data_IF_208982523325
#
_entry.id   IF_208982523325
#
_cell.length_a   1.000
_cell.length_b   1.000
_cell.length_c   1.000
_cell.angle_alpha   90.00
_cell.angle_beta   90.00
_cell.angle_gamma   90.00
#
_symmetry.space_group_name_H-M   'P 1'
#
loop_
_entity.id
_entity.type
_entity.pdbx_description
1 polymer ?
2 water ?
#
# COMPACT_ATOMS: atom_id res chain seq x y z
N UNK A 2 32.55 -19.65 20.01
CA UNK A 2 32.83 -18.21 19.89
C UNK A 2 31.92 -17.56 18.85
N UNK A 3 31.46 -18.33 17.88
CA UNK A 3 30.57 -17.79 16.86
C UNK A 3 29.17 -17.62 17.44
N UNK A 4 28.78 -18.52 18.33
CA UNK A 4 27.54 -18.38 19.08
C UNK A 4 27.57 -17.11 19.92
N UNK A 5 28.77 -16.74 20.36
CA UNK A 5 28.96 -15.49 21.09
C UNK A 5 28.81 -14.28 20.16
N UNK A 6 29.28 -14.44 18.92
CA UNK A 6 29.17 -13.38 17.92
C UNK A 6 27.71 -13.14 17.54
N UNK A 7 26.97 -14.23 17.40
CA UNK A 7 25.56 -14.17 16.99
C UNK A 7 24.72 -13.45 18.03
N UNK A 8 24.90 -13.80 19.30
CA UNK A 8 24.15 -13.19 20.39
C UNK A 8 24.45 -11.69 20.51
N UNK A 9 25.70 -11.32 20.26
CA UNK A 9 26.09 -9.91 20.31
C UNK A 9 25.42 -9.12 19.19
N UNK A 10 25.34 -9.72 18.01
CA UNK A 10 24.70 -9.07 16.87
C UNK A 10 23.20 -8.94 17.10
N UNK A 12 21.60 -8.62 20.06
CA UNK A 12 21.34 -7.58 21.05
C UNK A 12 21.41 -6.19 20.41
N UNK A 13 22.33 -6.01 19.49
CA UNK A 13 22.44 -4.76 18.76
C UNK A 13 21.18 -4.52 17.94
N UNK A 14 20.69 -5.58 17.31
CA UNK A 14 19.48 -5.51 16.51
C UNK A 14 18.24 -5.29 17.38
N UNK A 15 18.19 -5.99 18.51
CA UNK A 15 17.08 -5.88 19.44
C UNK A 15 17.03 -4.49 20.09
N UNK A 16 18.19 -3.90 20.30
CA UNK A 16 18.26 -2.55 20.85
C UNK A 16 17.82 -1.51 19.82
N UNK A 17 18.16 -1.73 18.56
CA UNK A 17 17.77 -0.82 17.50
C UNK A 17 16.27 -0.94 17.18
N UNK A 18 15.75 -2.16 17.25
CA UNK A 18 14.32 -2.40 17.06
C UNK A 18 13.50 -1.70 18.13
N UNK A 19 14.01 -1.71 19.35
CA UNK A 19 13.37 -1.05 20.48
C UNK A 19 13.18 0.45 20.22
N UNK A 20 14.22 1.07 19.67
CA UNK A 20 14.17 2.48 19.32
C UNK A 20 13.13 2.74 18.22
N UNK A 21 13.20 1.96 17.15
CA UNK A 21 12.31 2.14 16.01
C UNK A 21 10.85 1.92 16.36
N UNK A 23 9.52 2.14 19.39
CA UNK A 23 9.09 3.21 20.28
C UNK A 23 8.64 4.40 19.45
N UNK A 24 9.33 4.64 18.34
CA UNK A 24 8.98 5.72 17.43
C UNK A 24 7.64 5.43 16.74
N UNK A 25 7.41 4.17 16.42
CA UNK A 25 6.16 3.77 15.78
C UNK A 25 4.98 3.98 16.72
N UNK A 26 5.17 3.65 17.98
CA UNK A 26 4.13 3.85 18.99
C UNK A 26 3.73 5.32 19.06
N UNK A 27 4.73 6.20 19.00
CA UNK A 27 4.50 7.64 19.01
C UNK A 27 3.70 8.08 17.79
N UNK A 28 4.01 7.47 16.65
CA UNK A 28 3.32 7.78 15.40
C UNK A 28 1.85 7.38 15.46
N UNK A 29 1.57 6.24 16.09
CA UNK A 29 0.22 5.69 16.12
C UNK A 29 -0.61 6.18 17.31
N UNK A 30 0.02 6.92 18.22
CA UNK A 30 -0.65 7.39 19.42
C UNK A 30 -1.40 8.71 19.19
N UNK A 31 -2.40 8.96 20.03
CA UNK A 31 -3.19 10.17 19.93
C UNK A 31 -3.21 10.89 21.28
N UNK A 32 -3.30 12.22 21.27
CA UNK A 32 -3.40 13.00 22.49
C UNK A 32 -2.08 13.15 23.24
N UNK A 33 -0.98 12.81 22.59
CA UNK A 33 0.34 12.96 23.19
C UNK A 33 0.75 14.42 23.17
N UNK A 34 1.63 14.80 24.11
CA UNK A 34 2.09 16.18 24.19
C UNK A 34 2.89 16.56 22.94
N UNK A 35 4.01 15.86 22.72
CA UNK A 35 4.79 16.08 21.50
C UNK A 35 4.32 15.11 20.43
N UNK A 36 3.20 15.44 19.80
CA UNK A 36 2.51 14.52 18.91
C UNK A 36 3.10 14.40 17.53
N UNK A 37 2.89 13.23 16.92
CA UNK A 37 3.36 12.97 15.58
C UNK A 37 2.53 13.70 14.54
N UNK A 38 2.93 13.57 13.28
CA UNK A 38 2.17 14.15 12.18
C UNK A 38 0.83 13.45 12.02
N UNK A 39 0.82 12.14 12.21
CA UNK A 39 -0.40 11.36 12.08
C UNK A 39 -1.42 11.76 13.15
N UNK A 40 -0.93 12.05 14.35
CA UNK A 40 -1.81 12.48 15.45
C UNK A 40 -2.53 13.77 15.10
N UNK A 41 -1.78 14.76 14.64
CA UNK A 41 -2.34 16.04 14.24
C UNK A 41 -3.38 15.87 13.12
N UNK A 42 -3.09 15.01 12.17
CA UNK A 42 -4.00 14.69 11.08
C UNK A 42 -5.26 13.99 11.59
N UNK A 43 -5.07 13.02 12.47
CA UNK A 43 -6.18 12.28 13.08
C UNK A 43 -7.12 13.19 13.85
N UNK A 44 -6.57 14.09 14.66
CA UNK A 44 -7.39 14.95 15.50
C UNK A 44 -8.13 16.01 14.68
N UNK A 45 -7.44 16.58 13.69
CA UNK A 45 -8.05 17.60 12.85
C UNK A 45 -9.15 17.01 11.97
N UNK A 46 -8.90 15.83 11.42
CA UNK A 46 -9.87 15.13 10.59
C UNK A 46 -11.17 14.85 11.34
N UNK A 47 -11.05 14.33 12.56
CA UNK A 47 -12.22 13.95 13.35
C UNK A 47 -13.01 15.16 13.83
N UNK A 48 -12.33 16.29 14.05
CA UNK A 48 -13.01 17.51 14.43
C UNK A 48 -13.70 18.16 13.23
N UNK A 49 -13.05 18.08 12.07
CA UNK A 49 -13.66 18.59 10.84
C UNK A 49 -14.90 17.78 10.47
N UNK A 50 -14.85 16.48 10.71
CA UNK A 50 -15.99 15.61 10.40
C UNK A 50 -17.15 15.86 11.36
N UNK A 51 -16.82 16.20 12.60
CA UNK A 51 -17.84 16.54 13.58
C UNK A 51 -18.59 17.79 13.14
N UNK A 52 -17.85 18.76 12.63
CA UNK A 52 -18.45 19.99 12.10
C UNK A 52 -19.36 19.67 10.91
N UNK A 53 -18.85 18.88 9.97
CA UNK A 53 -19.62 18.51 8.78
C UNK A 53 -20.91 17.80 9.15
N UNK A 54 -20.84 16.89 10.12
CA UNK A 54 -22.01 16.16 10.56
C UNK A 54 -23.05 17.10 11.18
N UNK A 55 -22.56 18.06 11.96
CA UNK A 55 -23.42 19.07 12.57
C UNK A 55 -24.10 19.92 11.49
N UNK A 56 -23.31 20.40 10.54
CA UNK A 56 -23.84 21.22 9.45
C UNK A 56 -24.85 20.45 8.60
N UNK A 57 -24.61 19.15 8.44
CA UNK A 57 -25.51 18.31 7.66
C UNK A 57 -26.88 18.22 8.33
N UNK A 58 -26.88 18.08 9.65
CA UNK A 58 -28.12 18.01 10.41
C UNK A 58 -28.87 19.34 10.34
N UNK A 59 -28.13 20.44 10.40
CA UNK A 59 -28.71 21.78 10.28
C UNK A 59 -29.33 21.97 8.90
N UNK A 60 -28.65 21.48 7.86
CA UNK A 60 -29.15 21.57 6.49
C UNK A 60 -30.48 20.86 6.34
N UNK A 61 -30.59 19.69 6.95
CA UNK A 61 -31.82 18.91 6.91
C UNK A 61 -32.97 19.65 7.59
N UNK A 62 -32.64 20.46 8.59
CA UNK A 62 -33.64 21.24 9.31
C UNK A 62 -34.14 22.41 8.46
N UNK A 63 -33.44 22.72 7.38
CA UNK A 63 -33.78 23.85 6.51
C UNK A 63 -34.60 23.45 5.28
N UNK A 64 -35.29 22.31 5.37
CA UNK A 64 -36.03 21.77 4.24
C UNK A 64 -37.25 22.63 3.89
N UNK A 65 -37.86 23.23 4.89
CA UNK A 65 -39.08 23.99 4.68
C UNK A 65 -38.86 25.48 4.44
N UNK A 66 -37.65 25.96 4.71
CA UNK A 66 -37.34 27.37 4.54
C UNK A 66 -37.34 27.78 3.07
N UNK A 67 -37.89 28.96 2.78
CA UNK A 67 -38.07 29.42 1.41
C UNK A 67 -36.77 29.80 0.72
N UNK A 68 -36.86 30.01 -0.59
CA UNK A 68 -35.69 30.29 -1.41
C UNK A 68 -35.59 31.76 -1.80
N UNK A 69 -34.42 32.15 -2.32
CA UNK A 69 -34.22 33.49 -2.83
C UNK A 69 -33.78 33.42 -4.29
N UNK A 70 -34.73 33.12 -5.17
CA UNK A 70 -34.45 33.01 -6.60
C UNK A 70 -33.98 34.34 -7.18
N UNK A 71 -32.87 34.33 -7.92
CA UNK A 71 -32.11 33.12 -8.20
C UNK A 71 -31.06 32.82 -7.13
N UNK A 72 -30.99 31.56 -6.71
CA UNK A 72 -29.95 31.14 -5.79
C UNK A 72 -29.33 29.82 -6.25
N UNK A 73 -28.00 29.77 -6.27
CA UNK A 73 -27.28 28.62 -6.79
C UNK A 73 -27.18 27.47 -5.79
N UNK A 74 -28.28 27.19 -5.10
CA UNK A 74 -28.29 26.14 -4.09
C UNK A 74 -28.14 24.76 -4.73
N UNK A 75 -28.89 24.50 -5.80
CA UNK A 75 -28.80 23.22 -6.49
C UNK A 75 -27.40 23.00 -7.06
N UNK A 76 -26.79 24.08 -7.54
CA UNK A 76 -25.44 24.00 -8.11
C UNK A 76 -24.41 23.74 -7.02
N UNK A 77 -24.57 24.41 -5.88
CA UNK A 77 -23.65 24.24 -4.77
C UNK A 77 -23.85 22.88 -4.10
N UNK A 78 -25.08 22.38 -4.11
CA UNK A 78 -25.37 21.08 -3.53
C UNK A 78 -24.74 19.97 -4.37
N UNK A 79 -24.73 20.16 -5.68
CA UNK A 79 -24.09 19.22 -6.58
C UNK A 79 -22.59 19.10 -6.28
N UNK A 80 -21.95 20.25 -6.11
CA UNK A 80 -20.52 20.27 -5.82
C UNK A 80 -20.23 19.62 -4.48
N UNK A 81 -21.15 19.78 -3.54
CA UNK A 81 -21.01 19.19 -2.21
C UNK A 81 -21.08 17.67 -2.25
N UNK A 82 -22.11 17.14 -2.92
CA UNK A 82 -22.27 15.69 -3.02
C UNK A 82 -21.08 15.06 -3.76
N UNK A 83 -20.52 15.79 -4.71
CA UNK A 83 -19.32 15.35 -5.42
C UNK A 83 -18.14 15.20 -4.48
N UNK A 84 -17.88 16.25 -3.70
CA UNK A 84 -16.74 16.25 -2.79
C UNK A 84 -16.90 15.19 -1.71
N UNK A 85 -18.13 14.98 -1.24
CA UNK A 85 -18.37 14.01 -0.19
C UNK A 85 -18.19 12.58 -0.72
N UNK A 86 -18.61 12.36 -1.95
CA UNK A 86 -18.42 11.07 -2.60
C UNK A 86 -16.94 10.73 -2.71
N UNK A 87 -16.15 11.72 -3.13
CA UNK A 87 -14.71 11.55 -3.26
C UNK A 87 -14.04 11.28 -1.91
N UNK A 88 -14.46 12.00 -0.88
CA UNK A 88 -13.92 11.79 0.46
C UNK A 88 -14.32 10.43 0.99
N UNK A 89 -15.51 9.97 0.63
CA UNK A 89 -15.97 8.64 0.99
C UNK A 89 -15.04 7.57 0.45
N UNK A 90 -14.67 7.69 -0.82
CA UNK A 90 -13.78 6.71 -1.44
C UNK A 90 -12.37 6.78 -0.84
N UNK A 91 -11.92 7.99 -0.54
CA UNK A 91 -10.61 8.18 0.08
C UNK A 91 -10.57 7.58 1.49
N UNK A 92 -11.66 7.72 2.23
CA UNK A 92 -11.72 7.16 3.58
C UNK A 92 -11.69 5.64 3.55
N UNK A 93 -12.34 5.07 2.54
CA UNK A 93 -12.35 3.63 2.33
C UNK A 93 -10.94 3.12 1.99
N UNK A 94 -10.26 3.86 1.14
CA UNK A 94 -8.89 3.55 0.75
C UNK A 94 -7.95 3.60 1.97
N UNK A 95 -8.05 4.67 2.74
CA UNK A 95 -7.23 4.83 3.94
C UNK A 95 -7.50 3.74 4.98
N UNK A 96 -8.75 3.29 5.07
CA UNK A 96 -9.09 2.18 5.93
C UNK A 96 -8.40 0.92 5.45
N UNK A 97 -8.37 0.75 4.13
CA UNK A 97 -7.67 -0.38 3.51
C UNK A 97 -6.17 -0.28 3.74
N UNK A 98 -5.64 0.94 3.77
CA UNK A 98 -4.22 1.16 4.09
C UNK A 98 -3.92 0.78 5.54
N UNK A 99 -4.87 1.06 6.42
CA UNK A 99 -4.77 0.70 7.83
C UNK A 99 -4.72 -0.82 8.00
N UNK A 100 -5.53 -1.52 7.22
CA UNK A 100 -5.53 -2.99 7.25
C UNK A 100 -4.18 -3.54 6.78
N UNK A 101 -3.54 -2.85 5.86
CA UNK A 101 -2.19 -3.19 5.45
C UNK A 101 -1.19 -3.01 6.59
N UNK A 102 -1.35 -1.94 7.35
CA UNK A 102 -0.52 -1.70 8.51
C UNK A 102 -0.69 -2.83 9.52
N UNK A 103 -1.94 -3.25 9.70
CA UNK A 103 -2.24 -4.31 10.64
C UNK A 103 -1.63 -5.64 10.18
N UNK A 104 -1.70 -5.90 8.88
CA UNK A 104 -1.12 -7.11 8.31
C UNK A 104 0.40 -7.20 8.56
N UNK A 105 1.10 -6.10 8.38
CA UNK A 105 2.56 -6.07 8.61
C UNK A 105 2.88 -6.19 10.09
N UNK A 106 2.00 -5.64 10.93
CA UNK A 106 2.14 -5.75 12.38
C UNK A 106 2.09 -7.21 12.83
N UNK A 107 1.18 -7.97 12.24
CA UNK A 107 1.04 -9.38 12.57
C UNK A 107 2.19 -10.20 12.00
N UNK A 108 2.72 -9.77 10.85
CA UNK A 108 3.91 -10.39 10.29
C UNK A 108 5.10 -10.14 11.19
N UNK A 109 5.17 -8.93 11.75
CA UNK A 109 6.23 -8.55 12.68
C UNK A 109 6.17 -9.39 13.94
N UNK A 110 4.96 -9.77 14.33
CA UNK A 110 4.74 -10.54 15.54
C UNK A 110 5.32 -11.95 15.43
N UNK A 111 5.12 -12.57 14.28
CA UNK A 111 5.55 -13.94 14.09
C UNK A 111 7.07 -14.08 14.08
N UNK A 112 7.77 -12.98 13.79
CA UNK A 112 9.22 -12.96 13.84
C UNK A 112 9.68 -12.83 15.30
N UNK A 113 8.91 -12.11 16.10
CA UNK A 113 9.27 -11.85 17.49
C UNK A 113 8.85 -12.97 18.44
N UNK A 114 8.06 -13.92 17.94
CA UNK A 114 7.64 -15.04 18.77
C UNK A 114 8.81 -15.97 19.02
N UNK A 115 8.92 -16.52 20.24
CA UNK A 115 10.06 -17.35 20.63
C UNK A 115 10.05 -18.71 19.92
N UNK B 2 -31.17 32.70 3.40
CA UNK B 2 -29.72 32.81 3.37
C UNK B 2 -29.07 31.90 4.41
N UNK B 3 -29.90 31.32 5.29
CA UNK B 3 -29.41 30.39 6.30
C UNK B 3 -28.93 29.10 5.66
N UNK B 4 -29.76 28.53 4.80
CA UNK B 4 -29.40 27.35 4.04
C UNK B 4 -28.19 27.65 3.17
N UNK B 5 -28.14 28.86 2.62
CA UNK B 5 -27.04 29.30 1.78
C UNK B 5 -25.73 29.35 2.56
N UNK B 6 -25.80 29.85 3.79
CA UNK B 6 -24.62 29.94 4.64
C UNK B 6 -24.16 28.56 5.09
N UNK B 7 -25.11 27.65 5.31
CA UNK B 7 -24.79 26.29 5.70
C UNK B 7 -24.04 25.57 4.58
N UNK B 8 -24.51 25.74 3.35
CA UNK B 8 -23.88 25.12 2.20
C UNK B 8 -22.47 25.67 1.99
N UNK B 9 -22.29 26.97 2.23
CA UNK B 9 -20.98 27.60 2.11
C UNK B 9 -20.00 27.03 3.14
N UNK B 10 -20.48 26.89 4.37
CA UNK B 10 -19.65 26.36 5.45
C UNK B 10 -19.28 24.90 5.18
N UNK B 12 -19.00 23.48 2.21
CA UNK B 12 -18.01 23.47 1.12
C UNK B 12 -16.59 23.76 1.66
N UNK B 13 -16.50 24.76 2.54
CA UNK B 13 -15.23 25.12 3.17
C UNK B 13 -14.63 23.96 3.96
N UNK B 14 -15.48 23.28 4.73
CA UNK B 14 -15.06 22.16 5.56
C UNK B 14 -14.62 20.98 4.69
N UNK B 15 -15.38 20.70 3.63
CA UNK B 15 -15.06 19.62 2.72
C UNK B 15 -13.71 19.83 2.04
N UNK B 16 -13.40 21.09 1.70
CA UNK B 16 -12.12 21.42 1.09
C UNK B 16 -10.96 21.17 2.05
N UNK B 17 -11.15 21.54 3.30
CA UNK B 17 -10.13 21.33 4.32
C UNK B 17 -9.96 19.85 4.61
N UNK B 18 -11.07 19.12 4.64
CA UNK B 18 -11.06 17.69 4.88
C UNK B 18 -10.28 16.93 3.81
N UNK B 19 -10.39 17.37 2.57
CA UNK B 19 -9.66 16.71 1.48
C UNK B 19 -8.16 16.86 1.66
N UNK B 20 -7.75 18.03 2.12
CA UNK B 20 -6.33 18.29 2.36
C UNK B 20 -5.79 17.41 3.48
N UNK B 21 -6.52 17.35 4.58
CA UNK B 21 -6.14 16.55 5.73
C UNK B 21 -6.10 15.07 5.39
N UNK B 23 -5.86 13.67 2.40
CA UNK B 23 -4.79 13.39 1.44
C UNK B 23 -3.47 13.20 2.20
N UNK B 24 -3.28 13.99 3.24
CA UNK B 24 -2.10 13.87 4.08
C UNK B 24 -2.13 12.54 4.83
N UNK B 25 -3.32 12.16 5.26
CA UNK B 25 -3.51 10.89 5.96
C UNK B 25 -3.13 9.72 5.05
N UNK B 26 -3.55 9.77 3.79
CA UNK B 26 -3.20 8.72 2.84
C UNK B 26 -1.69 8.63 2.71
N UNK B 27 -1.04 9.79 2.60
CA UNK B 27 0.41 9.86 2.47
C UNK B 27 1.10 9.28 3.71
N UNK B 28 0.49 9.45 4.88
CA UNK B 28 1.07 8.93 6.11
C UNK B 28 0.97 7.41 6.19
N UNK B 29 -0.15 6.87 5.71
CA UNK B 29 -0.44 5.44 5.83
C UNK B 29 0.06 4.63 4.64
N UNK B 30 0.65 5.30 3.66
CA UNK B 30 1.14 4.63 2.47
C UNK B 30 2.60 4.20 2.62
N UNK B 31 3.00 3.21 1.83
CA UNK B 31 4.38 2.73 1.83
C UNK B 31 4.91 2.62 0.41
N UNK B 32 6.23 2.52 0.28
CA UNK B 32 6.87 2.45 -1.03
C UNK B 32 6.71 3.72 -1.84
N UNK B 33 6.50 4.84 -1.17
CA UNK B 33 6.28 6.12 -1.83
C UNK B 33 7.60 6.86 -2.04
N UNK B 34 7.60 7.76 -3.03
CA UNK B 34 8.78 8.56 -3.34
C UNK B 34 9.14 9.48 -2.19
N UNK B 35 8.24 10.37 -1.81
CA UNK B 35 8.44 11.21 -0.64
C UNK B 35 7.75 10.58 0.57
N UNK B 36 8.36 9.52 1.09
CA UNK B 36 7.77 8.73 2.16
C UNK B 36 7.58 9.47 3.47
N UNK B 37 6.50 9.13 4.15
CA UNK B 37 6.19 9.74 5.44
C UNK B 37 7.10 9.17 6.53
N UNK B 38 7.00 9.72 7.74
CA UNK B 38 7.78 9.23 8.86
C UNK B 38 7.40 7.79 9.18
N UNK B 39 6.12 7.49 9.07
CA UNK B 39 5.61 6.15 9.36
C UNK B 39 6.13 5.13 8.36
N UNK B 40 6.27 5.55 7.10
CA UNK B 40 6.81 4.68 6.06
C UNK B 40 8.28 4.36 6.35
N UNK B 41 9.05 5.39 6.69
CA UNK B 41 10.47 5.23 6.98
C UNK B 41 10.68 4.34 8.21
N UNK B 42 9.84 4.51 9.22
CA UNK B 42 9.89 3.69 10.42
C UNK B 42 9.53 2.24 10.10
N UNK B 43 8.51 2.07 9.26
CA UNK B 43 8.08 0.75 8.81
C UNK B 43 9.20 0.02 8.07
N UNK B 44 9.86 0.73 7.15
CA UNK B 44 10.93 0.16 6.36
C UNK B 44 12.08 -0.34 7.23
N UNK B 45 12.55 0.51 8.14
CA UNK B 45 13.68 0.16 8.99
C UNK B 45 13.32 -0.99 9.92
N UNK B 46 12.07 -0.99 10.39
CA UNK B 46 11.58 -2.04 11.26
C UNK B 46 11.57 -3.38 10.53
N UNK B 47 11.11 -3.37 9.28
CA UNK B 47 11.05 -4.59 8.48
C UNK B 47 12.44 -5.14 8.17
N UNK B 48 13.40 -4.26 7.89
CA UNK B 48 14.74 -4.70 7.57
C UNK B 48 15.46 -5.21 8.81
N UNK B 49 15.15 -4.62 9.96
CA UNK B 49 15.74 -5.05 11.22
C UNK B 49 15.21 -6.41 11.64
N UNK B 50 13.92 -6.63 11.40
CA UNK B 50 13.29 -7.91 11.73
C UNK B 50 13.78 -9.02 10.82
N UNK B 51 14.18 -8.66 9.60
CA UNK B 51 14.74 -9.64 8.66
C UNK B 51 16.13 -10.06 9.12
N UNK B 52 16.90 -9.08 9.60
CA UNK B 52 18.21 -9.36 10.15
C UNK B 52 18.10 -10.23 11.39
N UNK B 53 17.19 -9.85 12.29
CA UNK B 53 16.97 -10.60 13.53
C UNK B 53 16.58 -12.04 13.24
N UNK B 54 15.67 -12.23 12.30
CA UNK B 54 15.25 -13.56 11.90
C UNK B 54 16.43 -14.35 11.35
N UNK B 55 17.17 -13.72 10.44
CA UNK B 55 18.39 -14.31 9.88
C UNK B 55 19.38 -14.71 10.96
N UNK B 56 19.53 -13.86 11.98
CA UNK B 56 20.44 -14.16 13.08
C UNK B 56 19.88 -15.30 13.94
N UNK B 57 18.56 -15.40 14.03
CA UNK B 57 17.92 -16.42 14.84
C UNK B 57 18.17 -17.81 14.28
N UNK B 58 18.11 -17.93 12.95
CA UNK B 58 18.34 -19.23 12.31
C UNK B 58 19.78 -19.68 12.46
N UNK B 59 20.70 -18.72 12.51
CA UNK B 59 22.11 -19.02 12.71
C UNK B 59 22.37 -19.59 14.10
N UNK B 60 21.76 -18.96 15.11
CA UNK B 60 21.92 -19.39 16.49
C UNK B 60 21.45 -20.83 16.72
N UNK B 61 20.37 -21.21 16.03
CA UNK B 61 19.82 -22.54 16.17
C UNK B 61 20.72 -23.60 15.53
N UNK B 62 21.55 -23.16 14.58
CA UNK B 62 22.50 -24.07 13.95
C UNK B 62 23.68 -24.35 14.87
N UNK B 63 23.90 -23.45 15.82
CA UNK B 63 24.98 -23.60 16.79
C UNK B 63 24.54 -24.47 17.96
N UNK B 64 23.51 -25.28 17.75
CA UNK B 64 22.97 -26.15 18.78
C UNK B 64 24.01 -27.20 19.22
N UNK B 65 24.81 -27.66 18.27
CA UNK B 65 25.82 -28.67 18.55
C UNK B 65 26.98 -28.06 19.34
N UNK B 66 27.78 -27.24 18.63
CA UNK B 66 28.91 -26.47 19.17
C UNK B 66 29.39 -26.86 20.57
N UNK B 71 29.75 -22.25 29.41
CA UNK B 71 28.73 -21.24 29.68
C UNK B 71 28.92 -19.98 28.82
N UNK B 72 30.11 -19.38 28.89
CA UNK B 72 30.50 -18.33 27.95
C UNK B 72 29.52 -17.14 27.97
N UNK B 73 29.26 -16.60 29.16
CA UNK B 73 28.38 -15.43 29.35
C UNK B 73 27.02 -15.60 28.67
N UNK B 74 26.81 -16.75 28.02
CA UNK B 74 25.71 -16.97 27.09
C UNK B 74 24.36 -16.98 27.81
N UNK B 75 24.30 -17.68 28.94
CA UNK B 75 23.09 -17.71 29.74
C UNK B 75 22.66 -16.30 30.15
N UNK B 76 23.62 -15.47 30.53
CA UNK B 76 23.33 -14.09 30.92
C UNK B 76 22.91 -13.28 29.70
N UNK B 77 23.50 -13.57 28.55
CA UNK B 77 23.18 -12.85 27.33
C UNK B 77 21.91 -13.37 26.68
N UNK B 78 21.72 -14.69 26.68
CA UNK B 78 20.53 -15.28 26.09
C UNK B 78 19.28 -14.93 26.88
N UNK B 79 19.43 -14.78 28.19
CA UNK B 79 18.32 -14.41 29.04
C UNK B 79 17.95 -12.95 28.79
N UNK B 80 18.96 -12.12 28.57
CA UNK B 80 18.74 -10.71 28.27
C UNK B 80 18.05 -10.55 26.93
N UNK B 81 18.34 -11.46 26.02
CA UNK B 81 17.73 -11.44 24.69
C UNK B 81 16.25 -11.82 24.76
N UNK B 82 15.94 -12.89 25.49
CA UNK B 82 14.56 -13.36 25.62
C UNK B 82 13.69 -12.34 26.36
N UNK B 83 14.30 -11.56 27.24
CA UNK B 83 13.58 -10.49 27.94
C UNK B 83 13.27 -9.35 26.99
N UNK B 84 14.25 -8.96 26.18
CA UNK B 84 14.08 -7.89 25.21
C UNK B 84 13.04 -8.24 24.15
N UNK B 85 13.04 -9.49 23.70
CA UNK B 85 12.11 -9.93 22.68
C UNK B 85 10.68 -9.94 23.20
N UNK B 86 10.51 -10.36 24.45
CA UNK B 86 9.20 -10.36 25.08
C UNK B 86 8.67 -8.94 25.22
N UNK B 87 9.55 -8.00 25.54
CA UNK B 87 9.19 -6.60 25.63
C UNK B 87 8.74 -6.05 24.27
N UNK B 88 9.51 -6.37 23.23
CA UNK B 88 9.16 -5.97 21.88
C UNK B 88 7.85 -6.62 21.45
N UNK B 89 7.64 -7.86 21.90
CA UNK B 89 6.41 -8.59 21.60
C UNK B 89 5.20 -7.87 22.20
N UNK B 90 5.37 -7.33 23.41
CA UNK B 90 4.29 -6.58 24.07
C UNK B 90 4.10 -5.22 23.41
N UNK B 91 5.21 -4.62 22.99
CA UNK B 91 5.18 -3.35 22.28
C UNK B 91 4.46 -3.51 20.93
N UNK B 92 4.71 -4.63 20.25
CA UNK B 92 4.12 -4.86 18.94
C UNK B 92 2.61 -5.01 19.02
N UNK B 93 2.12 -5.69 20.04
CA UNK B 93 0.68 -5.90 20.17
C UNK B 93 -0.01 -4.62 20.62
N UNK B 94 0.70 -3.78 21.36
CA UNK B 94 0.19 -2.49 21.78
C UNK B 94 0.03 -1.57 20.57
N UNK B 95 1.03 -1.60 19.69
CA UNK B 95 0.96 -0.85 18.44
C UNK B 95 -0.16 -1.38 17.54
N UNK B 96 -0.42 -2.68 17.63
CA UNK B 96 -1.54 -3.28 16.93
C UNK B 96 -2.87 -2.77 17.48
N UNK B 97 -2.93 -2.59 18.79
CA UNK B 97 -4.12 -2.05 19.44
C UNK B 97 -4.34 -0.60 19.02
N UNK B 98 -3.25 0.13 18.84
CA UNK B 98 -3.32 1.51 18.39
C UNK B 98 -3.82 1.60 16.94
N UNK B 99 -3.47 0.60 16.13
CA UNK B 99 -3.97 0.52 14.76
C UNK B 99 -5.47 0.19 14.73
N UNK B 100 -5.89 -0.69 15.63
CA UNK B 100 -7.30 -1.01 15.76
C UNK B 100 -8.10 0.23 16.19
N UNK B 101 -7.44 1.12 16.93
CA UNK B 101 -8.04 2.38 17.31
C UNK B 101 -8.26 3.29 16.13
N UNK B 102 -7.30 3.29 15.19
CA UNK B 102 -7.43 4.10 13.98
C UNK B 102 -8.52 3.54 13.06
N UNK B 103 -8.66 2.22 13.08
CA UNK B 103 -9.73 1.54 12.35
C UNK B 103 -11.10 2.02 12.84
N UNK B 104 -11.27 2.05 14.15
CA UNK B 104 -12.50 2.53 14.79
C UNK B 104 -12.83 3.94 14.33
N UNK B 105 -11.82 4.81 14.35
CA UNK B 105 -12.00 6.19 13.93
C UNK B 105 -12.27 6.30 12.43
N UNK B 106 -11.70 5.38 11.66
CA UNK B 106 -11.99 5.30 10.24
C UNK B 106 -13.45 4.89 10.01
N UNK B 107 -13.95 3.98 10.84
CA UNK B 107 -15.34 3.54 10.73
C UNK B 107 -16.30 4.67 11.10
N UNK B 108 -15.91 5.51 12.05
CA UNK B 108 -16.71 6.67 12.43
C UNK B 108 -16.78 7.68 11.30
N UNK B 109 -15.67 7.84 10.58
CA UNK B 109 -15.60 8.72 9.43
C UNK B 109 -16.55 8.24 8.33
N UNK B 110 -16.56 6.93 8.10
CA UNK B 110 -17.43 6.33 7.09
C UNK B 110 -18.90 6.67 7.34
N UNK B 111 -19.32 6.60 8.60
CA UNK B 111 -20.71 6.89 8.96
C UNK B 111 -21.11 8.32 8.60
N UNK B 112 -20.19 9.25 8.83
CA UNK B 112 -20.43 10.65 8.53
C UNK B 112 -20.47 10.89 7.02
N UNK B 113 -19.63 10.18 6.27
CA UNK B 113 -19.49 10.40 4.84
C UNK B 113 -20.35 9.49 3.99
N UNK B 114 -21.11 8.60 4.63
CA UNK B 114 -21.90 7.62 3.89
C UNK B 114 -23.02 8.29 3.10
N UNK B 115 -23.36 7.73 1.93
CA UNK B 115 -24.35 8.37 1.04
C UNK B 115 -25.74 8.46 1.65
N UNK B 116 -26.44 9.55 1.38
CA UNK B 116 -27.83 9.69 1.80
C UNK B 116 -28.69 8.67 1.07
N UNK B 117 -29.66 8.11 1.77
CA UNK B 117 -30.53 7.11 1.17
C UNK B 117 -31.77 7.77 0.57
N UNK B 118 -31.80 9.10 0.57
CA UNK B 118 -32.75 9.86 -0.24
C UNK B 118 -32.00 11.02 -0.89
N UNK B 119 -32.12 11.13 -2.22
CA UNK B 119 -31.46 12.24 -2.93
C UNK B 119 -32.23 13.55 -2.72
N UNK B 120 -31.50 14.65 -2.55
CA UNK B 120 -32.14 15.93 -2.30
C UNK B 120 -32.20 16.77 -3.57
N UNK B 121 -33.41 17.17 -3.96
CA UNK B 121 -33.61 17.98 -5.16
C UNK B 121 -34.10 19.38 -4.80
N UNK B 122 -33.25 20.37 -5.02
CA UNK B 122 -33.60 21.75 -4.70
C UNK B 122 -34.21 22.47 -5.89
N UNK C 2 -22.41 -40.37 -9.98
CA UNK C 2 -21.09 -40.18 -9.39
C UNK C 2 -20.21 -39.32 -10.30
N UNK C 3 -20.73 -39.00 -11.49
CA UNK C 3 -20.05 -38.09 -12.40
C UNK C 3 -19.97 -36.70 -11.78
N UNK C 4 -21.08 -36.25 -11.21
CA UNK C 4 -21.14 -34.99 -10.49
C UNK C 4 -20.17 -35.00 -9.32
N UNK C 5 -20.04 -36.16 -8.69
CA UNK C 5 -19.13 -36.34 -7.57
C UNK C 5 -17.67 -36.15 -7.98
N UNK C 6 -17.30 -36.65 -9.16
CA UNK C 6 -15.91 -36.56 -9.61
C UNK C 6 -15.58 -35.14 -10.07
N UNK C 7 -16.59 -34.42 -10.56
CA UNK C 7 -16.40 -33.04 -10.97
C UNK C 7 -16.10 -32.16 -9.75
N UNK C 8 -16.89 -32.34 -8.70
CA UNK C 8 -16.72 -31.57 -7.47
C UNK C 8 -15.39 -31.88 -6.79
N UNK C 9 -14.94 -33.13 -6.90
CA UNK C 9 -13.67 -33.55 -6.32
C UNK C 9 -12.49 -32.85 -7.00
N UNK C 10 -12.54 -32.76 -8.32
CA UNK C 10 -11.48 -32.11 -9.07
C UNK C 10 -11.49 -30.60 -8.85
N UNK C 12 -12.27 -29.07 -5.96
CA UNK C 12 -11.65 -28.86 -4.66
C UNK C 12 -10.14 -28.85 -4.77
N UNK C 13 -9.61 -29.76 -5.59
CA UNK C 13 -8.17 -29.87 -5.79
C UNK C 13 -7.59 -28.62 -6.45
N UNK C 14 -8.29 -28.13 -7.46
CA UNK C 14 -7.88 -26.93 -8.19
C UNK C 14 -7.98 -25.70 -7.28
N UNK C 15 -9.07 -25.60 -6.53
CA UNK C 15 -9.27 -24.48 -5.61
C UNK C 15 -8.18 -24.40 -4.55
N UNK C 16 -7.72 -25.56 -4.09
CA UNK C 16 -6.63 -25.61 -3.11
C UNK C 16 -5.32 -25.12 -3.73
N UNK C 17 -5.04 -25.53 -4.96
CA UNK C 17 -3.86 -25.08 -5.67
C UNK C 17 -3.94 -23.59 -5.99
N UNK C 18 -5.14 -23.12 -6.28
CA UNK C 18 -5.37 -21.72 -6.57
C UNK C 18 -5.08 -20.83 -5.37
N UNK C 19 -5.46 -21.29 -4.19
CA UNK C 19 -5.23 -20.53 -2.97
C UNK C 19 -3.73 -20.34 -2.72
N UNK C 20 -2.97 -21.40 -2.95
CA UNK C 20 -1.51 -21.35 -2.79
C UNK C 20 -0.88 -20.36 -3.76
N UNK C 21 -1.25 -20.45 -5.03
CA UNK C 21 -0.71 -19.58 -6.06
C UNK C 21 -1.11 -18.12 -5.84
N UNK C 23 -2.04 -16.77 -3.01
CA UNK C 23 -1.37 -16.28 -1.80
C UNK C 23 0.04 -15.81 -2.17
N UNK C 24 0.67 -16.53 -3.08
CA UNK C 24 2.00 -16.16 -3.56
C UNK C 24 1.92 -14.89 -4.39
N UNK C 25 0.84 -14.72 -5.13
CA UNK C 25 0.64 -13.51 -5.91
C UNK C 25 0.53 -12.29 -5.01
N UNK C 26 -0.21 -12.42 -3.92
CA UNK C 26 -0.37 -11.32 -2.96
C UNK C 26 0.97 -10.86 -2.41
N UNK C 27 1.83 -11.81 -2.05
CA UNK C 27 3.13 -11.48 -1.50
C UNK C 27 3.99 -10.74 -2.52
N UNK C 28 3.89 -11.14 -3.79
CA UNK C 28 4.65 -10.48 -4.85
C UNK C 28 4.22 -9.03 -5.03
N UNK C 29 2.92 -8.78 -4.87
CA UNK C 29 2.35 -7.46 -5.14
C UNK C 29 2.37 -6.56 -3.91
N UNK C 30 2.73 -7.12 -2.75
CA UNK C 30 2.75 -6.36 -1.51
C UNK C 30 4.04 -5.54 -1.36
N UNK C 31 3.95 -4.49 -0.55
CA UNK C 31 5.09 -3.59 -0.32
C UNK C 31 5.27 -3.40 1.19
N UNK C 32 6.50 -3.14 1.61
CA UNK C 32 6.81 -2.91 3.01
C UNK C 32 6.87 -4.19 3.84
N UNK C 33 7.04 -5.32 3.18
CA UNK C 33 7.09 -6.60 3.88
C UNK C 33 8.50 -6.88 4.39
N UNK C 34 8.60 -7.75 5.39
CA UNK C 34 9.87 -8.10 6.00
C UNK C 34 10.80 -8.75 4.99
N UNK C 35 10.39 -9.90 4.45
CA UNK C 35 11.14 -10.51 3.35
C UNK C 35 10.43 -10.25 2.03
N UNK C 36 10.53 -9.02 1.56
CA UNK C 36 9.81 -8.59 0.38
C UNK C 36 10.22 -9.31 -0.89
N UNK C 37 9.30 -9.36 -1.84
CA UNK C 37 9.56 -9.94 -3.14
C UNK C 37 10.57 -9.09 -3.91
N UNK C 38 11.01 -9.59 -5.06
CA UNK C 38 11.91 -8.83 -5.91
C UNK C 38 11.24 -7.55 -6.40
N UNK C 39 9.93 -7.63 -6.65
CA UNK C 39 9.17 -6.46 -7.09
C UNK C 39 9.12 -5.37 -6.02
N UNK C 40 9.03 -5.77 -4.76
CA UNK C 40 9.03 -4.82 -3.65
C UNK C 40 10.35 -4.07 -3.59
N UNK C 41 11.46 -4.80 -3.66
CA UNK C 41 12.78 -4.21 -3.57
C UNK C 41 13.05 -3.28 -4.75
N UNK C 42 12.56 -3.65 -5.93
CA UNK C 42 12.69 -2.81 -7.11
C UNK C 42 11.86 -1.55 -6.95
N UNK C 43 10.66 -1.70 -6.39
CA UNK C 43 9.77 -0.57 -6.11
C UNK C 43 10.40 0.46 -5.18
N UNK C 44 11.09 -0.02 -4.16
CA UNK C 44 11.67 0.86 -3.15
C UNK C 44 12.98 1.51 -3.63
N UNK C 45 13.76 0.76 -4.41
CA UNK C 45 14.94 1.33 -5.05
C UNK C 45 14.54 2.44 -6.00
N UNK C 46 13.49 2.19 -6.77
CA UNK C 46 12.98 3.14 -7.75
C UNK C 46 12.46 4.40 -7.07
N UNK C 47 11.69 4.22 -6.00
CA UNK C 47 11.12 5.35 -5.27
C UNK C 47 12.20 6.23 -4.64
N UNK C 48 13.23 5.62 -4.06
CA UNK C 48 14.30 6.38 -3.45
C UNK C 48 15.15 7.11 -4.50
N UNK C 49 15.41 6.45 -5.62
CA UNK C 49 16.16 7.06 -6.71
C UNK C 49 15.40 8.25 -7.29
N UNK C 50 14.09 8.11 -7.41
CA UNK C 50 13.26 9.20 -7.93
C UNK C 50 13.23 10.37 -6.97
N UNK C 51 13.29 10.06 -5.67
CA UNK C 51 13.35 11.10 -4.65
C UNK C 51 14.62 11.93 -4.79
N UNK C 52 15.74 11.25 -5.01
CA UNK C 52 17.01 11.93 -5.21
C UNK C 52 17.00 12.77 -6.49
N UNK C 53 16.39 12.22 -7.55
CA UNK C 53 16.34 12.92 -8.83
C UNK C 53 15.56 14.21 -8.74
N UNK C 54 14.39 14.14 -8.12
CA UNK C 54 13.54 15.31 -7.96
C UNK C 54 14.24 16.37 -7.12
N UNK C 55 15.02 15.91 -6.15
CA UNK C 55 15.79 16.80 -5.29
C UNK C 55 16.90 17.51 -6.08
N UNK C 56 17.60 16.74 -6.91
CA UNK C 56 18.66 17.30 -7.75
C UNK C 56 18.09 18.29 -8.77
N UNK C 57 16.90 17.99 -9.27
CA UNK C 57 16.23 18.84 -10.24
C UNK C 57 15.93 20.23 -9.67
N UNK C 58 15.54 20.28 -8.41
CA UNK C 58 15.20 21.54 -7.76
C UNK C 58 16.44 22.40 -7.56
N UNK C 59 17.56 21.74 -7.26
CA UNK C 59 18.84 22.44 -7.13
C UNK C 59 19.23 23.06 -8.47
N UNK C 60 19.10 22.29 -9.54
CA UNK C 60 19.47 22.73 -10.87
C UNK C 60 18.67 23.96 -11.30
N UNK C 61 17.37 23.93 -11.02
CA UNK C 61 16.48 25.03 -11.38
C UNK C 61 16.89 26.35 -10.71
N UNK C 62 17.28 26.25 -9.45
CA UNK C 62 17.63 27.44 -8.68
C UNK C 62 18.93 28.09 -9.16
N UNK C 63 19.97 27.29 -9.37
CA UNK C 63 21.28 27.83 -9.69
C UNK C 63 21.47 28.09 -11.19
N UNK C 64 20.55 27.60 -12.02
CA UNK C 64 20.64 27.85 -13.46
C UNK C 64 20.25 29.28 -13.82
N UNK C 65 20.10 30.12 -12.80
CA UNK C 65 19.89 31.55 -12.99
C UNK C 65 21.08 32.32 -12.46
N UNK C 66 21.51 31.96 -11.26
CA UNK C 66 22.68 32.56 -10.65
C UNK C 66 23.88 32.38 -11.56
N UNK C 67 24.14 31.16 -12.01
CA UNK C 67 25.37 30.96 -12.76
C UNK C 67 25.36 29.68 -13.60
N UNK C 68 25.05 29.87 -14.89
CA UNK C 68 25.32 28.86 -15.92
C UNK C 68 26.51 29.31 -16.74
N UNK C 69 27.50 29.84 -16.03
CA UNK C 69 28.68 30.51 -16.63
C UNK C 69 29.78 29.66 -17.24
N UNK C 70 30.45 28.86 -16.40
CA UNK C 70 31.77 28.28 -16.73
C UNK C 70 31.90 27.76 -18.16
N UNK C 71 31.16 26.70 -18.44
CA UNK C 71 31.26 26.03 -19.74
C UNK C 71 29.92 26.00 -20.47
N UNK C 72 29.99 25.87 -21.78
CA UNK C 72 28.81 25.57 -22.57
C UNK C 72 28.82 24.08 -22.87
N UNK C 73 29.63 23.36 -22.09
CA UNK C 73 29.66 21.91 -22.12
C UNK C 73 28.41 21.37 -21.42
N UNK C 74 27.72 22.26 -20.71
CA UNK C 74 26.44 21.93 -20.09
C UNK C 74 25.35 21.73 -21.15
N UNK C 75 25.52 22.37 -22.30
CA UNK C 75 24.54 22.26 -23.38
C UNK C 75 24.47 20.82 -23.89
N UNK C 76 25.63 20.18 -23.99
CA UNK C 76 25.69 18.78 -24.42
C UNK C 76 25.26 17.87 -23.28
N UNK C 77 25.59 18.26 -22.05
CA UNK C 77 25.22 17.49 -20.88
C UNK C 77 23.71 17.51 -20.69
N UNK C 78 23.11 18.68 -20.87
CA UNK C 78 21.68 18.84 -20.67
C UNK C 78 20.88 18.08 -21.73
N UNK C 79 21.35 18.10 -22.96
CA UNK C 79 20.71 17.36 -24.04
C UNK C 79 20.72 15.85 -23.75
N UNK C 80 21.85 15.36 -23.28
CA UNK C 80 21.98 13.95 -22.94
C UNK C 80 21.09 13.60 -21.75
N UNK C 81 20.96 14.54 -20.81
CA UNK C 81 20.11 14.33 -19.64
C UNK C 81 18.65 14.30 -20.03
N UNK C 82 18.21 15.28 -20.82
CA UNK C 82 16.83 15.34 -21.27
C UNK C 82 16.47 14.14 -22.14
N UNK C 83 17.47 13.61 -22.86
CA UNK C 83 17.27 12.42 -23.66
C UNK C 83 17.11 11.19 -22.77
N UNK C 84 17.92 11.11 -21.72
CA UNK C 84 17.84 10.03 -20.75
C UNK C 84 16.49 9.97 -20.06
N UNK C 85 16.03 11.12 -19.58
CA UNK C 85 14.77 11.20 -18.85
C UNK C 85 13.58 10.89 -19.76
N UNK C 86 13.70 11.31 -21.02
CA UNK C 86 12.66 11.03 -22.00
C UNK C 86 12.53 9.53 -22.23
N UNK C 87 13.67 8.83 -22.23
CA UNK C 87 13.68 7.39 -22.35
C UNK C 87 13.01 6.76 -21.11
N UNK C 88 13.38 7.24 -19.93
CA UNK C 88 12.79 6.72 -18.69
C UNK C 88 11.29 6.99 -18.65
N UNK C 89 10.87 8.12 -19.21
CA UNK C 89 9.46 8.48 -19.27
C UNK C 89 8.69 7.47 -20.12
N UNK C 90 9.26 7.07 -21.25
CA UNK C 90 8.65 6.08 -22.12
C UNK C 90 8.66 4.70 -21.47
N UNK C 91 9.74 4.41 -20.76
CA UNK C 91 9.87 3.14 -20.05
C UNK C 91 8.87 3.04 -18.90
N UNK C 92 8.63 4.16 -18.23
CA UNK C 92 7.64 4.21 -17.16
C UNK C 92 6.23 4.02 -17.71
N UNK C 93 5.99 4.60 -18.88
CA UNK C 93 4.70 4.47 -19.56
C UNK C 93 4.46 3.01 -19.96
N UNK C 94 5.51 2.35 -20.43
CA UNK C 94 5.43 0.95 -20.84
C UNK C 94 5.10 0.04 -19.65
N UNK C 95 5.76 0.29 -18.53
CA UNK C 95 5.52 -0.48 -17.32
C UNK C 95 4.10 -0.28 -16.77
N UNK C 96 3.55 0.92 -16.98
CA UNK C 96 2.18 1.19 -16.61
C UNK C 96 1.20 0.41 -17.47
N UNK C 97 1.51 0.32 -18.76
CA UNK C 97 0.73 -0.47 -19.70
C UNK C 97 0.78 -1.96 -19.34
N UNK C 98 1.94 -2.41 -18.86
CA UNK C 98 2.10 -3.77 -18.38
C UNK C 98 1.24 -4.02 -17.14
N UNK C 99 1.19 -3.02 -16.27
CA UNK C 99 0.33 -3.07 -15.08
C UNK C 99 -1.14 -3.16 -15.48
N UNK C 100 -1.53 -2.40 -16.49
CA UNK C 100 -2.88 -2.46 -17.03
C UNK C 100 -3.18 -3.85 -17.59
N UNK C 101 -2.16 -4.48 -18.18
CA UNK C 101 -2.28 -5.85 -18.64
C UNK C 101 -2.53 -6.83 -17.51
N UNK C 102 -1.91 -6.59 -16.36
CA UNK C 102 -2.12 -7.42 -15.19
C UNK C 102 -3.52 -7.20 -14.61
N UNK C 103 -3.99 -5.95 -14.69
CA UNK C 103 -5.34 -5.60 -14.28
C UNK C 103 -6.38 -6.37 -15.10
N UNK C 104 -6.17 -6.41 -16.43
CA UNK C 104 -7.06 -7.13 -17.34
C UNK C 104 -7.16 -8.60 -16.95
N UNK C 105 -6.02 -9.21 -16.65
CA UNK C 105 -5.98 -10.61 -16.26
C UNK C 105 -6.65 -10.81 -14.90
N UNK C 106 -6.51 -9.83 -14.01
CA UNK C 106 -7.17 -9.88 -12.71
C UNK C 106 -8.68 -9.85 -12.87
N UNK C 107 -9.17 -9.07 -13.82
CA UNK C 107 -10.61 -8.97 -14.10
C UNK C 107 -11.14 -10.25 -14.74
N UNK C 108 -10.33 -10.88 -15.58
CA UNK C 108 -10.68 -12.17 -16.16
C UNK C 108 -10.82 -13.23 -15.07
N UNK C 109 -9.91 -13.18 -14.10
CA UNK C 109 -9.94 -14.10 -12.97
C UNK C 109 -11.22 -13.93 -12.16
N UNK C 110 -11.61 -12.66 -11.97
CA UNK C 110 -12.81 -12.33 -11.20
C UNK C 110 -14.07 -12.93 -11.83
N UNK C 111 -14.14 -12.92 -13.15
CA UNK C 111 -15.29 -13.47 -13.86
C UNK C 111 -15.41 -14.99 -13.65
N UNK C 112 -14.28 -15.66 -13.58
CA UNK C 112 -14.27 -17.11 -13.36
C UNK C 112 -14.69 -17.45 -11.92
N UNK C 113 -14.26 -16.62 -10.98
CA UNK C 113 -14.56 -16.87 -9.57
C UNK C 113 -15.96 -16.41 -9.18
N UNK C 114 -16.65 -15.73 -10.10
CA UNK C 114 -18.00 -15.25 -9.85
C UNK C 114 -19.02 -16.38 -9.90
N UNK C 115 -19.97 -16.39 -8.95
CA UNK C 115 -20.97 -17.45 -8.86
C UNK C 115 -21.93 -17.49 -10.04
N UNK D 2 30.62 26.01 -11.00
CA UNK D 2 30.82 24.59 -11.24
C UNK D 2 29.87 23.74 -10.40
N UNK D 3 29.11 24.39 -9.53
CA UNK D 3 28.15 23.67 -8.70
C UNK D 3 26.99 23.16 -9.56
N UNK D 4 26.74 23.84 -10.68
CA UNK D 4 25.75 23.38 -11.64
C UNK D 4 26.21 22.11 -12.34
N UNK D 5 27.51 22.06 -12.64
CA UNK D 5 28.11 20.86 -13.21
C UNK D 5 28.09 19.73 -12.19
N UNK D 6 28.16 20.11 -10.92
CA UNK D 6 28.07 19.15 -9.82
C UNK D 6 26.69 18.52 -9.75
N UNK D 7 25.68 19.26 -10.16
CA UNK D 7 24.31 18.75 -10.13
C UNK D 7 24.06 17.82 -11.31
N UNK D 8 24.58 18.18 -12.47
CA UNK D 8 24.29 17.47 -13.71
C UNK D 8 24.84 16.03 -13.75
N UNK D 9 26.05 15.82 -13.26
CA UNK D 9 26.64 14.48 -13.32
C UNK D 9 26.14 13.61 -12.16
N UNK D 10 25.65 14.24 -11.10
CA UNK D 10 24.94 13.51 -10.06
C UNK D 10 23.63 12.98 -10.62
N UNK D 12 23.04 12.32 -13.92
CA UNK D 12 23.36 11.27 -14.88
C UNK D 12 23.63 9.95 -14.17
N UNK D 13 24.28 10.03 -13.01
CA UNK D 13 24.52 8.86 -12.18
C UNK D 13 23.21 8.24 -11.73
N UNK D 14 22.31 9.07 -11.21
CA UNK D 14 21.00 8.61 -10.77
C UNK D 14 20.18 8.09 -11.95
N UNK D 15 20.21 8.81 -13.07
CA UNK D 15 19.46 8.42 -14.27
C UNK D 15 19.95 7.08 -14.82
N UNK D 16 21.24 6.80 -14.65
CA UNK D 16 21.79 5.51 -15.06
C UNK D 16 21.33 4.39 -14.13
N UNK D 17 21.27 4.70 -12.83
CA UNK D 17 20.78 3.75 -11.84
C UNK D 17 19.28 3.52 -12.01
N UNK D 18 18.56 4.58 -12.34
CA UNK D 18 17.12 4.49 -12.57
C UNK D 18 16.80 3.61 -13.77
N UNK D 19 17.64 3.65 -14.78
CA UNK D 19 17.43 2.85 -15.98
C UNK D 19 17.57 1.37 -15.65
N UNK D 20 18.59 1.04 -14.86
CA UNK D 20 18.85 -0.34 -14.47
C UNK D 20 17.70 -0.92 -13.66
N UNK D 21 17.18 -0.12 -12.72
CA UNK D 21 16.11 -0.57 -11.85
C UNK D 21 14.79 -0.71 -12.61
N UNK D 23 14.44 -1.16 -15.84
CA UNK D 23 14.58 -2.29 -16.75
C UNK D 23 14.20 -3.58 -16.03
N UNK D 24 14.61 -3.68 -14.76
CA UNK D 24 14.27 -4.85 -13.95
C UNK D 24 12.78 -4.87 -13.61
N UNK D 25 12.19 -3.70 -13.45
CA UNK D 25 10.76 -3.60 -13.18
C UNK D 25 9.97 -4.09 -14.38
N UNK D 26 10.41 -3.72 -15.57
CA UNK D 26 9.75 -4.15 -16.80
C UNK D 26 9.73 -5.68 -16.90
N UNK D 27 10.85 -6.31 -16.54
CA UNK D 27 10.95 -7.76 -16.58
C UNK D 27 10.04 -8.41 -15.53
N UNK D 28 9.91 -7.75 -14.38
CA UNK D 28 9.02 -8.23 -13.33
C UNK D 28 7.57 -8.25 -13.78
N UNK D 29 7.16 -7.20 -14.48
CA UNK D 29 5.77 -7.01 -14.87
C UNK D 29 5.43 -7.65 -16.21
N UNK D 30 6.43 -8.22 -16.88
CA UNK D 30 6.21 -8.86 -18.17
C UNK D 30 5.85 -10.33 -18.01
N UNK D 31 5.29 -10.91 -19.07
CA UNK D 31 4.95 -12.33 -19.08
C UNK D 31 5.50 -12.99 -20.35
N UNK D 32 5.65 -14.31 -20.30
CA UNK D 32 6.17 -15.06 -21.44
C UNK D 32 7.64 -14.79 -21.73
N UNK D 33 8.35 -14.25 -20.73
CA UNK D 33 9.77 -13.97 -20.88
C UNK D 33 10.59 -15.22 -20.62
N UNK D 34 11.79 -15.28 -21.20
CA UNK D 34 12.69 -16.42 -21.02
C UNK D 34 13.17 -16.54 -19.59
N UNK D 35 13.84 -15.49 -19.09
CA UNK D 35 14.24 -15.47 -17.69
C UNK D 35 13.16 -14.77 -16.86
N UNK D 36 12.04 -15.47 -16.64
CA UNK D 36 10.85 -14.87 -16.09
C UNK D 36 10.88 -14.63 -14.59
N UNK D 37 10.15 -13.59 -14.17
CA UNK D 37 10.03 -13.26 -12.76
C UNK D 37 9.17 -14.29 -12.04
N UNK D 38 9.18 -14.25 -10.72
CA UNK D 38 8.28 -15.08 -9.93
C UNK D 38 6.84 -14.69 -10.22
N UNK D 39 6.61 -13.40 -10.42
CA UNK D 39 5.28 -12.89 -10.72
C UNK D 39 4.76 -13.49 -12.03
N UNK D 40 5.64 -13.62 -13.02
CA UNK D 40 5.30 -14.26 -14.30
C UNK D 40 4.87 -15.71 -14.10
N UNK D 41 5.68 -16.46 -13.36
CA UNK D 41 5.39 -17.87 -13.11
C UNK D 41 4.07 -18.04 -12.38
N UNK D 42 3.82 -17.15 -11.42
CA UNK D 42 2.57 -17.16 -10.67
C UNK D 42 1.39 -16.81 -11.57
N UNK D 43 1.58 -15.79 -12.40
CA UNK D 43 0.52 -15.33 -13.30
C UNK D 43 0.10 -16.42 -14.29
N UNK D 44 1.09 -17.10 -14.89
CA UNK D 44 0.79 -18.10 -15.88
C UNK D 44 0.20 -19.35 -15.23
N UNK D 45 0.66 -19.65 -14.02
CA UNK D 45 0.15 -20.78 -13.26
C UNK D 45 -1.29 -20.52 -12.83
N UNK D 46 -1.55 -19.28 -12.39
CA UNK D 46 -2.87 -18.87 -11.95
C UNK D 46 -3.88 -18.91 -13.10
N UNK D 47 -3.47 -18.47 -14.28
CA UNK D 47 -4.37 -18.44 -15.44
C UNK D 47 -4.77 -19.82 -15.92
N UNK D 48 -3.84 -20.77 -15.92
CA UNK D 48 -4.14 -22.13 -16.36
C UNK D 48 -5.03 -22.84 -15.34
N UNK D 49 -4.80 -22.58 -14.05
CA UNK D 49 -5.62 -23.16 -13.00
C UNK D 49 -7.06 -22.68 -13.12
N UNK D 50 -7.24 -21.40 -13.44
CA UNK D 50 -8.57 -20.82 -13.57
C UNK D 50 -9.30 -21.35 -14.80
N UNK D 51 -8.55 -21.72 -15.84
CA UNK D 51 -9.13 -22.29 -17.05
C UNK D 51 -9.73 -23.66 -16.74
N UNK D 52 -9.03 -24.43 -15.92
CA UNK D 52 -9.51 -25.74 -15.51
C UNK D 52 -10.75 -25.61 -14.62
N UNK D 53 -10.74 -24.62 -13.73
CA UNK D 53 -11.86 -24.37 -12.85
C UNK D 53 -13.11 -23.98 -13.63
N UNK D 54 -12.93 -23.12 -14.64
CA UNK D 54 -14.05 -22.70 -15.47
C UNK D 54 -14.57 -23.87 -16.29
N UNK D 55 -13.66 -24.74 -16.71
CA UNK D 55 -14.01 -25.94 -17.46
C UNK D 55 -14.86 -26.87 -16.60
N UNK D 56 -14.41 -27.11 -15.38
CA UNK D 56 -15.12 -27.97 -14.44
C UNK D 56 -16.49 -27.42 -14.09
N UNK D 57 -16.56 -26.10 -13.93
CA UNK D 57 -17.81 -25.43 -13.57
C UNK D 57 -18.89 -25.65 -14.62
N UNK D 58 -18.51 -25.51 -15.89
CA UNK D 58 -19.45 -25.70 -16.99
C UNK D 58 -19.96 -27.13 -17.06
N UNK D 59 -19.11 -28.08 -16.67
CA UNK D 59 -19.49 -29.49 -16.68
C UNK D 59 -20.48 -29.82 -15.56
N UNK D 60 -20.28 -29.21 -14.40
CA UNK D 60 -21.17 -29.42 -13.26
C UNK D 60 -22.58 -28.93 -13.58
N UNK D 61 -22.67 -27.84 -14.34
CA UNK D 61 -23.95 -27.27 -14.70
C UNK D 61 -24.73 -28.18 -15.64
N UNK D 62 -24.02 -29.03 -16.38
CA UNK D 62 -24.67 -29.95 -17.30
C UNK D 62 -25.08 -31.25 -16.61
N UNK D 63 -24.88 -31.32 -15.30
CA UNK D 63 -25.27 -32.50 -14.54
C UNK D 63 -26.57 -32.25 -13.80
N UNK D 64 -27.63 -31.95 -14.56
CA UNK D 64 -28.95 -31.72 -13.99
C UNK D 64 -29.55 -33.02 -13.45
N UNK D 65 -29.31 -34.11 -14.17
CA UNK D 65 -29.84 -35.42 -13.79
C UNK D 65 -28.77 -36.51 -13.85
N UNK D 71 -27.80 -35.92 -5.38
CA UNK D 71 -27.15 -35.16 -4.32
C UNK D 71 -26.96 -36.03 -3.08
N UNK D 72 -25.90 -36.84 -3.08
CA UNK D 72 -25.54 -37.67 -1.94
C UNK D 72 -24.12 -37.32 -1.51
N UNK D 73 -23.99 -36.68 -0.36
CA UNK D 73 -22.72 -36.12 0.14
C UNK D 73 -22.31 -34.89 -0.69
N UNK D 74 -23.17 -34.54 -1.65
CA UNK D 74 -22.92 -33.43 -2.56
C UNK D 74 -23.11 -32.07 -1.90
N UNK D 75 -24.17 -31.95 -1.10
CA UNK D 75 -24.51 -30.69 -0.45
C UNK D 75 -23.38 -30.17 0.43
N UNK D 76 -22.69 -31.10 1.10
CA UNK D 76 -21.60 -30.75 1.99
C UNK D 76 -20.37 -30.28 1.21
N UNK D 77 -20.04 -30.98 0.14
CA UNK D 77 -18.86 -30.65 -0.64
C UNK D 77 -19.07 -29.42 -1.51
N UNK D 78 -20.33 -29.18 -1.90
CA UNK D 78 -20.65 -27.97 -2.64
C UNK D 78 -20.56 -26.76 -1.72
N UNK D 79 -20.91 -26.96 -0.46
CA UNK D 79 -20.79 -25.90 0.55
C UNK D 79 -19.33 -25.49 0.75
N UNK D 80 -18.44 -26.47 0.78
CA UNK D 80 -17.02 -26.21 0.97
C UNK D 80 -16.41 -25.53 -0.27
N UNK D 81 -16.93 -25.87 -1.45
CA UNK D 81 -16.45 -25.27 -2.68
C UNK D 81 -16.81 -23.79 -2.74
N UNK D 82 -18.09 -23.47 -2.50
CA UNK D 82 -18.56 -22.10 -2.56
C UNK D 82 -17.86 -21.22 -1.52
N UNK D 83 -17.41 -21.84 -0.43
CA UNK D 83 -16.70 -21.11 0.62
C UNK D 83 -15.27 -20.82 0.19
N UNK D 84 -14.64 -21.79 -0.47
CA UNK D 84 -13.29 -21.60 -0.99
C UNK D 84 -13.28 -20.55 -2.10
N UNK D 85 -14.26 -20.62 -2.99
CA UNK D 85 -14.33 -19.68 -4.11
C UNK D 85 -14.60 -18.26 -3.63
N UNK D 86 -15.42 -18.15 -2.59
CA UNK D 86 -15.71 -16.85 -2.00
C UNK D 86 -14.43 -16.22 -1.45
N UNK D 87 -13.61 -17.03 -0.79
CA UNK D 87 -12.33 -16.59 -0.26
C UNK D 87 -11.38 -16.18 -1.38
N UNK D 88 -11.35 -16.97 -2.44
CA UNK D 88 -10.50 -16.64 -3.60
C UNK D 88 -10.95 -15.34 -4.25
N UNK D 89 -12.26 -15.12 -4.30
CA UNK D 89 -12.81 -13.90 -4.85
C UNK D 89 -12.33 -12.69 -4.05
N UNK D 90 -12.27 -12.84 -2.72
CA UNK D 90 -11.81 -11.78 -1.85
C UNK D 90 -10.32 -11.51 -2.06
N UNK D 91 -9.54 -12.57 -2.21
CA UNK D 91 -8.10 -12.46 -2.40
C UNK D 91 -7.81 -11.80 -3.74
N UNK D 92 -8.55 -12.22 -4.76
CA UNK D 92 -8.41 -11.65 -6.09
C UNK D 92 -8.69 -10.15 -6.07
N UNK D 93 -9.71 -9.78 -5.30
CA UNK D 93 -10.06 -8.38 -5.12
C UNK D 93 -8.93 -7.63 -4.43
N UNK D 94 -8.30 -8.29 -3.47
CA UNK D 94 -7.19 -7.69 -2.74
C UNK D 94 -5.98 -7.49 -3.65
N UNK D 95 -5.68 -8.51 -4.45
CA UNK D 95 -4.57 -8.44 -5.38
C UNK D 95 -4.81 -7.38 -6.46
N UNK D 96 -6.06 -7.22 -6.86
CA UNK D 96 -6.42 -6.18 -7.82
C UNK D 96 -6.15 -4.80 -7.25
N UNK D 97 -6.50 -4.62 -5.99
CA UNK D 97 -6.27 -3.35 -5.31
C UNK D 97 -4.76 -3.12 -5.10
N UNK D 98 -4.01 -4.20 -4.91
CA UNK D 98 -2.56 -4.11 -4.83
C UNK D 98 -1.95 -3.63 -6.16
N UNK D 99 -2.51 -4.13 -7.26
CA UNK D 99 -2.11 -3.68 -8.59
C UNK D 99 -2.40 -2.19 -8.78
N UNK D 100 -3.56 -1.76 -8.30
CA UNK D 100 -3.93 -0.35 -8.34
C UNK D 100 -2.95 0.50 -7.56
N UNK D 101 -2.39 -0.07 -6.50
CA UNK D 101 -1.33 0.58 -5.74
C UNK D 101 -0.07 0.72 -6.57
N UNK D 102 0.24 -0.32 -7.36
CA UNK D 102 1.39 -0.30 -8.24
C UNK D 102 1.22 0.79 -9.30
N UNK D 103 0.01 0.89 -9.83
CA UNK D 103 -0.32 1.90 -10.83
C UNK D 103 -0.16 3.31 -10.25
N UNK D 104 -0.63 3.50 -9.03
CA UNK D 104 -0.53 4.79 -8.34
C UNK D 104 0.93 5.25 -8.23
N UNK D 105 1.81 4.34 -7.81
CA UNK D 105 3.24 4.67 -7.70
C UNK D 105 3.84 4.97 -9.07
N UNK D 106 3.38 4.25 -10.09
CA UNK D 106 3.82 4.48 -11.46
C UNK D 106 3.48 5.89 -11.93
N UNK D 107 2.31 6.38 -11.52
CA UNK D 107 1.86 7.72 -11.90
C UNK D 107 2.62 8.80 -11.13
N UNK D 108 2.95 8.52 -9.88
CA UNK D 108 3.80 9.40 -9.09
C UNK D 108 5.19 9.48 -9.72
N UNK D 109 5.69 8.35 -10.20
CA UNK D 109 6.98 8.29 -10.89
C UNK D 109 6.97 9.18 -12.14
N UNK D 110 5.87 9.14 -12.88
CA UNK D 110 5.75 9.91 -14.11
C UNK D 110 5.84 11.40 -13.87
N UNK D 111 5.27 11.86 -12.75
CA UNK D 111 5.29 13.27 -12.41
C UNK D 111 6.71 13.76 -12.14
N UNK D 112 7.52 12.92 -11.52
CA UNK D 112 8.93 13.25 -11.29
C UNK D 112 9.71 13.27 -12.61
N UNK D 113 9.40 12.33 -13.50
CA UNK D 113 10.16 12.19 -14.75
C UNK D 113 9.73 13.19 -15.83
N UNK D 114 8.79 14.06 -15.49
CA UNK D 114 8.26 15.02 -16.45
C UNK D 114 8.84 16.43 -16.27
N UNK D 115 9.19 17.09 -17.38
CA UNK D 115 9.66 18.47 -17.46
C UNK D 115 8.79 19.42 -16.65
#
# INVERSE_FOLDING_TARGET
XTRLSEILDQXTTVLNDLKTVXDAEQQQLSVGQINGSQLQRITEEKSSLLATLDYLEQQRRLEQNAQRSANDDIAERWQAITEKTQHLRDLNQHNGWLLEGQIERNQQALEVLKPHQEPTLYGADGQTSVSHRGGKKISI
XTRLSEILDQXTTVLNDLKTVXDAEQQQLSVGQINGSQLQRITEEKSSLLATLDYLEQQRRLEQNAQRSANDDIAERWQAITEKTQHLRDLNQHNGWLLEGQIERNQQALEVLKPHQEPTLYGADGQTSVSHRGGKKISI
XTRLSEILDQXTTVLNDLKTVXDAEQQQLSVGQINGSQLQRITEEKSSLLATLDYLEQQRRLEQNAQRSANDDIAERWQAITEKTQHLRDLNQHNGWLLEGQIERNQQALEVLKPHQEPTLYGADGQTSVSHRGGKKISI
XTRLSEILDQXTTVLNDLKTVXDAEQQQLSVGQINGSQLQRITEEKSSLLATLDYLEQQRRLEQNAQRSANDDIAERWQAITEKTQHLRDLNQHNGWLLEGQIERNQQALEVLKPHQEPTLYGADGQTSVSHRGGKKISI
#
